data_IF_332333048398
#
_entry.id   IF_332333048398
#
_cell.length_a   1.000
_cell.length_b   1.000
_cell.length_c   1.000
_cell.angle_alpha   90.00
_cell.angle_beta   90.00
_cell.angle_gamma   90.00
#
_symmetry.space_group_name_H-M   'P 1'
#
loop_
_entity.id
_entity.type
_entity.pdbx_description
1 polymer ?
#
# COMPACT_ATOMS: atom_id res chain seq x y z
N UNK A 1 -1.87 -2.17 -22.85
CA UNK A 1 -1.39 -1.85 -21.52
C UNK A 1 0.10 -2.18 -21.29
N UNK A 2 0.75 -2.51 -22.51
CA UNK A 2 2.32 -2.85 -22.11
C UNK A 2 2.71 -1.94 -22.31
N UNK A 3 2.36 -1.11 -23.50
CA UNK A 3 2.97 0.15 -24.09
C UNK A 3 3.10 1.12 -22.79
N UNK A 4 2.43 1.05 -21.85
CA UNK A 4 2.19 2.30 -20.39
C UNK A 4 3.68 1.78 -19.17
N UNK A 5 4.00 0.02 -19.75
CA UNK A 5 4.90 -0.11 -18.52
C UNK A 5 6.23 0.13 -19.55
N UNK A 6 6.68 0.01 -20.66
CA UNK A 6 7.82 0.18 -21.30
C UNK A 6 7.85 1.90 -21.54
N UNK A 7 6.54 2.60 -20.87
CA UNK A 7 6.75 3.89 -20.97
C UNK A 7 7.45 4.25 -20.02
N UNK A 8 6.50 3.40 -18.55
CA UNK A 8 7.43 4.17 -17.20
C UNK A 8 8.44 3.34 -16.90
N UNK A 9 8.83 2.50 -17.40
CA UNK A 9 10.10 2.00 -17.33
C UNK A 9 11.17 3.05 -18.12
N UNK A 10 11.32 3.67 -18.83
CA UNK A 10 11.91 4.70 -19.25
C UNK A 10 12.71 5.56 -18.24
N UNK A 11 11.70 6.18 -17.34
CA UNK A 11 12.05 6.95 -16.11
C UNK A 11 12.72 6.40 -14.86
N UNK A 12 13.19 4.67 -15.16
CA UNK A 12 13.85 4.55 -13.87
C UNK A 12 15.68 3.81 -14.81
N UNK A 13 16.66 3.94 -13.93
CA UNK A 13 17.66 3.21 -14.30
C UNK A 13 17.83 2.50 -14.62
N UNK A 14 18.88 2.16 -15.83
CA UNK A 14 18.91 0.87 -16.13
C UNK A 14 19.04 -0.63 -15.36
N UNK A 15 19.79 0.14 -14.33
CA UNK A 15 20.53 -1.24 -13.24
C UNK A 15 19.20 -0.86 -12.47
N UNK A 16 18.38 -0.25 -12.34
CA UNK A 16 17.10 -0.38 -11.78
C UNK A 16 16.77 -2.04 -11.58
N UNK A 17 16.64 -2.70 -10.95
CA UNK A 17 16.40 -4.08 -10.75
C UNK A 17 14.51 -4.14 -10.34
N UNK A 18 14.16 -5.46 -10.73
CA UNK A 18 12.80 -5.66 -10.65
C UNK A 18 12.57 -5.56 -8.92
N UNK A 19 13.51 -5.89 -8.20
CA UNK A 19 13.23 -6.15 -6.91
C UNK A 19 13.47 -4.55 -5.89
N UNK A 20 14.27 -3.67 -6.99
CA UNK A 20 14.39 -2.10 -6.41
C UNK A 20 13.26 -1.55 -6.38
N UNK A 21 12.53 -1.77 -7.83
CA UNK A 21 11.23 -1.17 -7.90
C UNK A 21 10.37 -2.43 -7.43
N UNK A 22 10.32 -2.89 -7.12
CA UNK A 22 9.51 -3.69 -5.93
C UNK A 22 9.31 -2.88 -4.62
N UNK A 23 10.52 -2.74 -4.17
CA UNK A 23 10.91 -2.33 -3.00
C UNK A 23 10.17 -0.88 -2.49
N UNK A 24 10.59 0.07 -3.87
CA UNK A 24 9.97 1.54 -3.86
C UNK A 24 8.88 1.68 -4.02
N UNK A 25 7.88 0.87 -4.76
CA UNK A 25 6.66 0.88 -4.76
C UNK A 25 5.71 0.90 -3.53
N UNK A 26 6.77 -0.32 -2.65
CA UNK A 26 6.57 -0.73 -1.30
C UNK A 26 6.22 1.00 -0.72
N UNK A 27 7.75 1.26 -0.66
CA UNK A 27 8.20 2.40 0.09
C UNK A 27 6.60 3.21 -0.21
N UNK A 28 6.77 3.82 -1.37
CA UNK A 28 5.21 4.53 -1.45
C UNK A 28 4.43 4.30 -1.28
N UNK A 29 3.59 2.84 -1.09
CA UNK A 29 2.69 2.90 -0.70
C UNK A 29 2.31 2.96 0.86
N UNK A 30 3.53 2.28 1.61
CA UNK A 30 3.73 3.24 3.49
C UNK A 30 3.76 4.39 3.65
N UNK A 31 4.21 4.95 2.53
CA UNK A 31 4.31 6.18 2.84
C UNK A 31 2.92 6.92 3.10
N UNK A 32 2.15 6.66 1.39
CA UNK A 32 0.99 7.32 0.79
C UNK A 32 0.03 6.74 1.89
N UNK A 33 -0.27 5.21 2.10
CA UNK A 33 -1.55 4.71 2.93
C UNK A 33 -1.11 5.57 4.73
N UNK A 34 -0.23 5.93 5.40
CA UNK A 34 -0.21 6.80 6.74
C UNK A 34 -0.63 7.78 6.55
N UNK A 35 -0.02 8.60 5.58
CA UNK A 35 -0.38 9.85 5.28
C UNK A 35 -1.86 10.41 4.63
N UNK A 36 -2.32 9.57 4.39
CA UNK A 36 -3.91 9.95 3.71
C UNK A 36 -4.88 9.04 4.99
N UNK A 37 -4.69 8.85 5.84
CA UNK A 37 -5.22 8.28 7.25
C UNK A 37 -4.69 9.31 8.47
N UNK A 38 -4.07 9.81 8.90
CA UNK A 38 -3.45 10.66 9.43
C UNK A 38 -4.19 11.65 9.98
N UNK A 39 -4.34 12.08 11.20
CA UNK A 39 -5.72 13.49 11.17
C UNK A 39 -6.92 12.66 11.30
N UNK A 40 -7.42 11.70 10.86
CA UNK A 40 -8.64 11.05 10.90
C UNK A 40 -9.09 11.25 12.08
N UNK A 41 -10.59 11.71 12.58
CA UNK A 41 -11.12 11.31 13.56
C UNK A 41 -11.64 10.06 13.56
N UNK A 42 -11.32 9.41 14.70
CA UNK A 42 -11.85 7.76 14.66
C UNK A 42 -12.53 7.59 15.90
N UNK A 43 -13.60 6.48 16.02
CA UNK A 43 -14.21 6.07 17.39
C UNK A 43 -14.47 4.30 16.66
N UNK A 44 -14.74 3.47 17.62
CA UNK A 44 -14.75 2.09 17.57
C UNK A 44 -15.64 1.13 16.75
N UNK A 45 -16.88 2.05 16.66
CA UNK A 45 -17.89 2.25 15.43
C UNK A 45 -17.01 2.10 13.57
N UNK A 46 -16.18 3.57 13.85
CA UNK A 46 -16.21 3.58 12.32
C UNK A 46 -14.39 3.28 11.96
N UNK A 47 -13.76 2.10 12.94
CA UNK A 47 -12.34 2.02 12.61
C UNK A 47 -12.60 1.38 11.63
N UNK A 48 -13.83 -0.22 11.66
CA UNK A 48 -13.53 -1.04 10.99
C UNK A 48 -13.24 -0.81 9.35
N UNK A 49 -14.29 0.05 9.43
CA UNK A 49 -14.76 0.89 8.23
C UNK A 49 -13.63 1.89 7.23
N UNK A 50 -13.00 2.43 7.79
CA UNK A 50 -11.47 2.86 7.78
C UNK A 50 -10.46 2.07 7.12
N UNK A 51 -10.32 0.73 7.49
CA UNK A 51 -9.51 0.00 7.80
C UNK A 51 -9.41 -1.17 6.41
N UNK A 52 -11.15 -1.62 6.25
CA UNK A 52 -11.35 -1.83 4.75
C UNK A 52 -11.42 -1.31 3.83
N UNK A 53 -11.73 0.03 4.20
CA UNK A 53 -11.94 1.05 2.71
C UNK A 53 -10.46 1.33 2.29
N UNK A 54 -9.27 1.66 3.23
CA UNK A 54 -8.24 1.75 2.71
C UNK A 54 -7.73 1.15 1.78
N UNK A 55 -7.90 -0.53 2.54
CA UNK A 55 -7.43 -1.91 1.81
C UNK A 55 -7.96 -1.83 0.76
N UNK A 56 -9.06 -1.51 0.56
CA UNK A 56 -9.73 -1.66 -1.06
C UNK A 56 -9.13 -0.90 -2.08
N UNK A 57 -9.20 0.53 -1.50
CA UNK A 57 -8.61 1.54 -2.14
C UNK A 57 -7.10 1.40 -2.71
N UNK A 58 -6.04 1.23 -1.74
CA UNK A 58 -4.94 1.23 -2.27
C UNK A 58 -4.59 -0.48 -3.06
N UNK A 59 -5.26 -1.29 -2.78
CA UNK A 59 -5.54 -2.35 -4.09
C UNK A 59 -5.23 -2.34 -5.21
N UNK A 60 -6.36 -0.61 -5.45
CA UNK A 60 -6.37 -0.51 -6.78
C UNK A 60 -4.97 0.09 -7.28
N UNK A 61 -4.31 0.31 -6.58
CA UNK A 61 -3.19 0.91 -7.23
C UNK A 61 -2.25 -0.08 -7.50
N UNK A 62 -1.20 0.31 -9.03
CA UNK A 62 -0.16 -0.65 -9.54
C UNK A 62 0.63 -1.55 -8.27
N UNK A 63 0.79 -3.00 -8.95
CA UNK A 63 1.72 -3.92 -8.68
C UNK A 63 1.30 -4.15 -7.07
N UNK A 64 -0.13 -3.81 -6.40
CA UNK A 64 -0.47 -4.02 -4.86
C UNK A 64 -0.95 -5.75 -4.75
N UNK A 65 -0.43 -6.51 -4.14
CA UNK A 65 -0.83 -7.66 -3.96
C UNK A 65 -1.92 -8.01 -2.73
N UNK A 66 -1.23 -7.36 -1.67
CA UNK A 66 -1.83 -7.35 -0.58
C UNK A 66 -1.70 -5.67 0.19
N UNK A 67 -3.02 -4.97 0.94
CA UNK A 67 -2.80 -4.34 1.59
C UNK A 67 -3.49 -4.72 3.17
N UNK A 68 -3.09 -4.31 4.12
CA UNK A 68 -3.88 -4.83 5.29
C UNK A 68 -3.31 -3.73 6.17
N UNK A 69 -4.55 -2.54 7.01
CA UNK A 69 -4.65 -1.79 7.74
C UNK A 69 -4.78 -2.38 9.15
N UNK A 70 -4.20 -1.92 10.75
CA UNK A 70 -4.73 -2.02 11.33
C UNK A 70 -4.75 -1.34 12.50
N UNK A 71 -6.30 -0.53 12.84
CA UNK A 71 -5.17 0.83 14.14
C UNK A 71 -5.85 0.06 15.35
N UNK A 72 -5.03 0.52 15.81
CA UNK A 72 -4.98 0.29 17.84
C UNK A 72 -5.32 1.58 18.23
N UNK A 73 -5.65 1.43 19.64
CA UNK A 73 -6.10 2.51 21.21
C UNK A 73 -6.98 3.62 20.51
N UNK A 74 -8.05 2.68 19.52
CA UNK A 74 -9.22 3.28 19.65
C UNK A 74 -10.13 3.78 20.70
N UNK A 75 -10.69 4.49 21.16
CA UNK A 75 -10.86 4.97 22.60
C UNK A 75 -12.61 4.18 22.42
N UNK A 76 -12.75 3.64 23.13
CA UNK A 76 -14.39 3.60 23.38
C UNK A 76 -15.39 4.04 23.54
N UNK A 77 -15.06 4.85 24.44
CA UNK A 77 -16.08 5.78 25.06
C UNK A 77 -15.73 6.88 25.82
N UNK A 78 -14.52 7.54 25.43
CA UNK A 78 -13.87 8.18 26.48
C UNK A 78 -13.76 9.85 25.87
N UNK A 79 -14.35 11.21 26.61
CA UNK A 79 -14.62 12.22 26.69
C UNK A 79 -15.62 12.54 26.36
N UNK A 80 -15.78 14.45 26.51
CA UNK A 80 -16.83 15.39 26.03
C UNK A 80 -17.24 14.61 24.52
N UNK A 81 -16.16 14.49 23.64
CA UNK A 81 -16.36 14.69 21.68
C UNK A 81 -16.86 12.77 21.64
N UNK A 82 -16.13 12.00 22.54
CA UNK A 82 -16.21 10.68 22.22
C UNK A 82 -15.43 9.82 20.92
N UNK A 83 -14.41 10.62 20.46
CA UNK A 83 -13.38 10.50 19.21
C UNK A 83 -12.07 10.93 19.57
N UNK A 84 -11.47 9.83 19.09
CA UNK A 84 -9.39 9.92 19.05
C UNK A 84 -9.40 10.58 17.83
N UNK A 85 -8.22 10.72 17.18
CA UNK A 85 -7.45 10.74 16.09
C UNK A 85 -6.27 9.86 15.72
N UNK A 86 -6.52 9.44 14.74
CA UNK A 86 -5.43 8.64 13.99
C UNK A 86 -4.03 8.60 13.66
N UNK A 87 -3.21 8.91 14.90
CA UNK A 87 -1.76 9.14 14.71
C UNK A 87 -0.98 7.78 13.74
N UNK A 88 0.63 7.96 13.36
CA UNK A 88 1.02 7.10 13.04
C UNK A 88 1.13 6.06 13.72
N UNK A 89 1.56 6.77 15.18
CA UNK A 89 1.60 5.04 16.28
C UNK A 89 0.80 4.42 16.85
N UNK A 90 -0.43 4.88 15.99
CA UNK A 90 -1.50 3.87 16.13
C UNK A 90 -1.85 2.95 14.61
N UNK A 91 -0.89 2.73 13.93
CA UNK A 91 -1.28 2.07 12.89
C UNK A 91 -0.36 1.24 12.80
N UNK A 92 -0.97 -0.20 11.69
CA UNK A 92 -0.03 -1.18 11.68
C UNK A 92 -0.21 -1.51 9.78
N UNK A 93 0.73 -1.69 9.17
CA UNK A 93 0.29 -1.21 8.14
C UNK A 93 1.63 -2.29 7.51
N UNK A 94 0.86 -3.23 6.11
CA UNK A 94 1.42 -4.22 5.82
C UNK A 94 1.33 -3.83 4.59
N UNK A 95 1.85 -3.98 3.17
CA UNK A 95 1.93 -4.19 1.99
C UNK A 95 2.61 -5.57 1.37
N UNK A 96 2.09 -6.16 0.25
CA UNK A 96 2.86 -6.78 -0.98
C UNK A 96 2.51 -6.07 -1.95
N UNK A 97 3.92 -6.26 -2.77
CA UNK A 97 4.12 -5.71 -3.98
C UNK A 97 4.93 -6.90 -4.66
N UNK A 98 4.06 -7.11 -6.00
CA UNK A 98 4.95 -7.56 -7.22
C UNK A 98 4.96 -6.98 -8.64
N UNK A 99 6.00 -6.74 -8.32
CA UNK A 99 6.69 -5.96 -9.85
C UNK A 99 7.58 -7.14 -10.91
N UNK A 100 7.88 -7.57 -11.98
CA UNK A 100 8.15 -8.68 -12.57
C UNK A 100 8.20 -10.11 -11.97
N UNK A 101 9.71 -10.50 -11.86
CA UNK A 101 10.11 -11.51 -10.96
C UNK A 101 10.14 -11.06 -9.72
N UNK A 102 10.03 -10.09 -9.03
CA UNK A 102 10.28 -10.09 -7.38
C UNK A 102 8.85 -9.70 -6.68
N UNK A 103 9.00 -10.14 -5.39
CA UNK A 103 8.10 -10.35 -4.62
C UNK A 103 8.70 -9.29 -3.17
N UNK A 104 7.81 -8.64 -2.82
CA UNK A 104 8.72 -7.66 -1.11
C UNK A 104 7.52 -7.40 -0.69
N UNK A 105 7.38 -7.82 0.32
CA UNK A 105 6.53 -7.72 1.81
C UNK A 105 7.28 -6.50 2.57
N UNK A 106 6.58 -5.54 3.07
CA UNK A 106 6.50 -4.14 3.40
C UNK A 106 5.94 -3.49 4.68
N UNK A 107 6.10 -3.37 5.89
CA UNK A 107 5.24 -3.29 7.23
C UNK A 107 5.58 -1.62 7.72
N UNK A 108 4.31 -1.40 8.47
CA UNK A 108 4.93 0.10 9.13
C UNK A 108 4.39 -0.65 10.81
N UNK A 109 5.12 -0.32 11.48
CA UNK A 109 4.77 -0.69 13.01
C UNK A 109 4.96 0.44 14.09
N UNK A 110 4.79 0.76 14.76
CA UNK A 110 5.64 1.37 16.52
C UNK A 110 6.51 0.14 16.70
N UNK A 111 7.59 0.99 16.98
CA UNK A 111 8.80 0.46 17.78
C UNK A 111 9.20 0.95 19.00
N UNK A 112 8.47 0.46 20.05
CA UNK A 112 8.27 0.92 21.12
C UNK A 112 9.99 1.21 21.94
N UNK A 113 10.77 0.97 21.21
CA UNK A 113 12.36 0.88 21.85
C UNK A 113 12.90 1.90 21.31
N UNK A 114 12.08 2.15 20.00
CA UNK A 114 12.16 3.71 19.26
C UNK A 114 11.76 4.41 19.31
N UNK A 115 10.20 4.72 20.15
CA UNK A 115 9.20 5.39 20.11
C UNK A 115 8.96 5.69 18.73
N UNK A 116 9.08 5.44 17.78
CA UNK A 116 9.15 5.63 15.93
C UNK A 116 8.26 4.72 15.70
N UNK A 117 7.44 4.94 14.52
CA UNK A 117 6.54 4.18 13.84
C UNK A 117 7.16 3.97 12.05
N UNK A 118 8.03 2.97 12.73
CA UNK A 118 9.02 1.93 11.61
C UNK A 118 8.52 1.53 10.33
N UNK A 119 8.74 1.87 9.45
CA UNK A 119 8.98 1.20 7.82
C UNK A 119 9.72 0.59 7.47
N UNK A 120 9.34 -0.14 7.33
CA UNK A 120 11.08 -1.43 7.10
C UNK A 120 10.33 -2.35 5.84
N UNK A 121 10.73 -3.15 5.18
CA UNK A 121 11.00 -4.14 4.16
C UNK A 121 11.20 -5.32 5.30
N UNK A 122 10.12 -6.24 4.91
CA UNK A 122 9.89 -7.23 6.09
C UNK A 122 10.24 -8.97 5.35
N UNK A 123 10.36 -8.83 4.13
CA UNK A 123 10.49 -9.91 3.09
C UNK A 123 11.01 -9.25 1.60
N UNK A 124 11.78 -9.49 1.28
CA UNK A 124 11.85 -9.42 -0.38
C UNK A 124 12.47 -10.90 -1.31
N UNK A 125 11.71 -11.15 -1.88
CA UNK A 125 12.27 -12.48 -2.88
C UNK A 125 12.10 -12.22 -4.02
N UNK A 126 13.57 -12.89 -4.76
CA UNK A 126 13.44 -12.48 -6.22
C UNK A 126 13.24 -13.92 -7.08
N UNK A 127 12.37 -14.41 -7.75
CA UNK A 127 12.51 -15.53 -8.27
C UNK A 127 13.02 -15.65 -9.68
N UNK A 128 14.47 -16.57 -9.46
CA UNK A 128 15.12 -17.23 -10.63
C UNK A 128 14.77 -18.08 -11.00
N UNK A 129 14.80 -17.34 -12.59
CA UNK A 129 14.87 -18.74 -13.92
C UNK A 129 13.71 -19.08 -14.26
N UNK A 130 12.49 -18.45 -14.19
CA UNK A 130 11.49 -19.06 -14.84
C UNK A 130 10.57 -18.16 -15.92
N UNK A 131 10.37 -18.06 -17.28
CA UNK A 131 10.06 -17.25 -17.59
C UNK A 131 8.66 -17.63 -18.19
N UNK A 132 8.16 -18.77 -18.04
CA UNK A 132 7.18 -19.32 -17.92
C UNK A 132 6.04 -18.62 -16.70
N UNK A 133 6.45 -18.50 -15.58
CA UNK A 133 5.77 -18.13 -14.42
C UNK A 133 5.30 -16.98 -14.51
N UNK A 134 4.10 -16.90 -14.81
CA UNK A 134 2.97 -15.98 -15.04
C UNK A 134 3.24 -14.76 -14.55
N UNK A 135 4.11 -13.50 -15.10
CA UNK A 135 4.34 -12.32 -14.34
C UNK A 135 3.38 -11.57 -13.18
N UNK A 136 3.70 -10.69 -12.36
CA UNK A 136 3.20 -10.32 -11.66
C UNK A 136 1.62 -10.03 -11.90
N UNK A 137 0.25 -10.36 -12.09
CA UNK A 137 -0.64 -9.63 -12.57
C UNK A 137 -0.87 -8.12 -12.11
N UNK A 138 -0.55 -7.40 -12.86
CA UNK A 138 -1.15 -5.78 -12.82
C UNK A 138 -2.37 -5.87 -11.81
N UNK A 139 -2.47 -4.76 -10.47
CA UNK A 139 -4.13 -4.94 -10.41
C UNK A 139 -4.78 -4.43 -11.32
N UNK A 140 -6.22 -4.84 -11.24
CA UNK A 140 -7.33 -4.46 -12.28
C UNK A 140 -7.57 -2.64 -12.05
N UNK A 141 -7.11 -1.98 -11.57
CA UNK A 141 -7.43 -0.64 -11.34
C UNK A 141 -7.26 0.35 -12.46
N UNK A 142 -5.92 0.01 -12.89
CA UNK A 142 -6.09 0.50 -14.51
C UNK A 142 -7.14 0.54 -15.63
N UNK A 143 -8.22 -0.77 -15.35
CA UNK A 143 -8.93 -0.91 -16.30
C UNK A 143 -10.89 -0.09 -16.44
N UNK A 144 -10.76 0.84 -14.96
CA UNK A 144 -11.66 1.59 -14.68
C UNK A 144 -11.75 2.85 -15.71
N UNK A 145 -10.35 3.44 -15.95
CA UNK A 145 -10.36 5.03 -16.48
C UNK A 145 -10.86 4.62 -18.06
N UNK A 146 -10.92 3.45 -18.66
CA UNK A 146 -11.29 3.52 -19.81
C UNK A 146 -13.38 3.27 -20.21
N UNK A 147 -13.76 3.45 -18.84
CA UNK A 147 -15.46 3.47 -18.48
C UNK A 147 -15.80 4.85 -17.79
N UNK A 148 -14.84 5.93 -17.66
CA UNK A 148 -15.83 7.08 -17.64
C UNK A 148 -14.94 7.93 -18.42
N UNK A 149 -14.60 7.96 -19.26
CA UNK A 149 -14.25 8.79 -20.50
C UNK A 149 -15.49 8.51 -21.30
N UNK A 150 -16.04 8.00 -21.44
CA UNK A 150 -17.18 7.43 -22.56
C UNK A 150 -18.73 7.92 -22.16
N UNK A 151 -18.57 8.44 -20.72
CA UNK A 151 -20.20 9.06 -20.14
C UNK A 151 -20.28 10.57 -19.83
N UNK A 152 -19.20 11.15 -21.19
CA UNK A 152 -18.78 12.70 -21.15
C UNK A 152 -18.93 12.49 -22.31
N UNK A 153 -19.54 12.30 -23.29
CA UNK A 153 -19.76 12.56 -24.66
C UNK A 153 -21.35 12.45 -25.01
#
# INVERSE_FOLDING_TARGET
>A
MKHVEEFVRKFFPADFTDRDRAVFEAGIALGAIVHSVAGFPVAADVKAFIEKAVEKSFMLQPYRKKVKLRIAGVPAKAGVYRYGTLTPEKLDVAVEVCYGGAVVEARMRYVKQLRYPLMYVSKAIQRKGDVSARPCKLTRGAAVHRKFSKARS
#
